data_IF_110280426914
#
_entry.id   IF_110280426914
#
_cell.length_a   1.000
_cell.length_b   1.000
_cell.length_c   1.000
_cell.angle_alpha   90.00
_cell.angle_beta   90.00
_cell.angle_gamma   90.00
#
_symmetry.space_group_name_H-M   'P 1'
#
loop_
_entity.id
_entity.type
_entity.pdbx_description
1 polymer ?
#
# COMPACT_ATOMS: atom_id res chain seq x y z
N UNK A 1 9.49 -0.76 -16.61
CA UNK A 1 9.90 -0.01 -15.52
C UNK A 1 8.78 0.13 -14.55
N UNK A 2 9.48 -0.15 -13.40
CA UNK A 2 8.45 -0.24 -12.28
C UNK A 2 8.28 1.33 -12.06
N UNK A 3 6.87 1.91 -11.23
CA UNK A 3 6.92 3.26 -11.02
C UNK A 3 6.55 3.40 -9.22
N UNK A 4 7.10 4.67 -9.06
CA UNK A 4 6.70 5.03 -7.51
C UNK A 4 5.71 5.63 -7.12
N UNK A 5 4.73 4.83 -5.99
CA UNK A 5 3.42 5.67 -5.89
C UNK A 5 3.41 5.93 -4.70
N UNK A 6 2.93 7.29 -4.45
CA UNK A 6 2.72 8.07 -2.93
C UNK A 6 1.69 7.36 -2.39
N UNK A 7 1.78 6.70 -0.86
CA UNK A 7 0.33 6.42 -0.20
C UNK A 7 0.70 6.74 0.90
N UNK A 8 -1.36 7.18 1.10
CA UNK A 8 -1.46 7.60 2.34
C UNK A 8 -2.88 6.87 2.98
N UNK A 9 -2.59 7.22 4.01
CA UNK A 9 -3.92 6.07 4.54
C UNK A 9 -4.02 6.46 6.12
N UNK A 10 -5.29 6.22 6.84
CA UNK A 10 -5.55 6.36 8.20
C UNK A 10 -5.95 4.94 8.13
N UNK A 11 -5.34 3.92 9.36
CA UNK A 11 -5.63 2.97 9.94
C UNK A 11 -6.23 3.18 11.06
N UNK A 12 -7.33 2.50 11.32
CA UNK A 12 -8.23 2.33 12.49
C UNK A 12 -7.74 1.03 13.38
N UNK A 13 -6.84 0.96 14.57
CA UNK A 13 -6.35 -0.27 14.94
C UNK A 13 -7.57 -0.85 15.46
N UNK A 14 -7.78 -2.10 15.24
CA UNK A 14 -8.81 -3.13 15.99
C UNK A 14 -7.64 -3.85 17.12
N UNK A 15 -7.94 -3.99 18.48
CA UNK A 15 -7.65 -5.05 19.14
C UNK A 15 -6.85 -6.15 18.31
N UNK A 16 -5.95 -6.36 19.04
CA UNK A 16 -4.64 -7.60 18.53
C UNK A 16 -2.93 -6.79 18.55
N UNK A 17 -2.36 -7.49 17.77
CA UNK A 17 -0.82 -6.95 17.64
C UNK A 17 -0.68 -5.88 16.24
N UNK A 18 -0.28 -4.94 16.72
CA UNK A 18 -0.10 -3.56 15.70
C UNK A 18 0.55 -4.14 14.34
N UNK A 19 1.52 -4.92 14.28
CA UNK A 19 1.94 -5.07 12.88
C UNK A 19 1.53 -5.54 12.17
N UNK A 20 1.00 -6.67 12.38
CA UNK A 20 0.26 -7.40 11.09
C UNK A 20 -1.18 -6.80 10.67
N UNK A 21 -1.79 -5.58 11.29
CA UNK A 21 -2.73 -4.71 10.97
C UNK A 21 -2.24 -3.79 9.89
N UNK A 22 -1.29 -2.63 10.30
CA UNK A 22 -0.19 -2.05 9.67
C UNK A 22 0.14 -2.88 8.25
N UNK A 23 0.44 -4.19 8.34
CA UNK A 23 1.10 -5.12 7.06
C UNK A 23 0.04 -5.26 6.06
N UNK A 24 -0.93 -5.08 6.85
CA UNK A 24 -2.56 -5.83 5.87
C UNK A 24 -3.20 -4.31 5.25
N UNK A 25 -3.27 -3.43 6.07
CA UNK A 25 -4.01 -2.28 5.47
C UNK A 25 -2.53 -1.73 4.94
N UNK A 26 -1.59 -1.66 4.70
CA UNK A 26 -0.27 -1.13 3.40
C UNK A 26 -0.44 -1.75 2.33
N UNK A 27 -0.98 -3.47 2.62
CA UNK A 27 -0.70 -4.18 1.12
C UNK A 27 -2.18 -3.80 0.61
N UNK A 28 -3.19 -4.00 1.49
CA UNK A 28 -4.60 -3.50 0.50
C UNK A 28 -4.51 -2.41 0.03
N UNK A 29 -3.98 -1.08 0.51
CA UNK A 29 -3.61 0.52 0.30
C UNK A 29 -2.73 0.41 -1.26
N UNK A 30 -1.85 -0.24 -1.15
CA UNK A 30 -0.61 -0.54 -2.15
C UNK A 30 -1.55 -0.97 -3.33
N UNK A 31 -2.07 -2.40 -3.30
CA UNK A 31 -3.04 -3.15 -4.35
C UNK A 31 -3.88 -1.92 -4.78
N UNK A 32 -4.46 -0.89 -3.97
CA UNK A 32 -5.60 -0.50 -4.35
C UNK A 32 -5.14 0.74 -5.44
N UNK A 33 -3.60 1.42 -4.95
CA UNK A 33 -3.29 2.86 -5.76
C UNK A 33 -2.35 2.42 -6.77
N UNK A 34 -1.96 1.07 -6.87
CA UNK A 34 -1.01 0.61 -8.56
C UNK A 34 -1.05 -1.02 -8.76
N UNK A 35 -2.34 -1.42 -8.24
CA UNK A 35 -2.52 -2.79 -8.84
C UNK A 35 -2.21 -4.13 -8.16
N UNK A 36 -2.68 -5.08 -8.66
CA UNK A 36 -2.00 -6.25 -8.16
C UNK A 36 -0.11 -6.78 -8.18
N UNK A 37 0.07 -7.02 -6.90
CA UNK A 37 1.40 -7.20 -6.70
C UNK A 37 2.45 -6.12 -6.87
N UNK A 38 1.44 -4.73 -6.69
CA UNK A 38 2.34 -3.70 -5.91
C UNK A 38 2.48 -4.16 -4.27
N UNK A 39 3.70 -3.52 -3.66
CA UNK A 39 4.49 -3.51 -3.03
C UNK A 39 4.59 -2.65 -2.04
N UNK A 40 4.52 -1.66 -0.46
CA UNK A 40 5.08 -1.01 -0.13
C UNK A 40 6.56 -1.31 -0.03
N UNK A 41 7.12 0.36 -0.07
CA UNK A 41 8.74 -0.20 -0.18
C UNK A 41 8.95 0.45 0.98
N UNK A 42 8.36 1.19 1.51
CA UNK A 42 8.63 2.13 2.83
C UNK A 42 7.36 3.09 3.03
N UNK A 43 7.38 2.62 4.38
CA UNK A 43 6.55 3.83 5.09
C UNK A 43 6.48 4.18 6.71
N UNK A 44 5.64 5.08 6.70
CA UNK A 44 6.20 5.66 8.34
C UNK A 44 4.95 5.72 8.97
N UNK A 45 4.60 5.76 10.21
CA UNK A 45 3.62 6.33 11.06
C UNK A 45 3.72 7.87 11.10
N UNK A 46 3.27 8.67 10.58
CA UNK A 46 3.55 10.28 10.59
C UNK A 46 2.39 11.16 11.38
N UNK A 47 1.55 10.93 11.95
CA UNK A 47 0.82 11.17 12.66
C UNK A 47 -0.16 10.16 13.62
N UNK A 48 -0.54 10.16 14.65
CA UNK A 48 -1.78 9.48 15.46
C UNK A 48 -3.22 10.40 15.88
N UNK A 49 -4.34 9.67 16.16
CA UNK A 49 -5.65 10.45 16.71
C UNK A 49 -6.50 9.52 16.88
N UNK A 50 -6.97 10.17 18.07
CA UNK A 50 -8.16 9.03 18.77
C UNK A 50 -9.40 8.76 18.20
N UNK A 51 -9.81 9.49 16.84
CA UNK A 51 -10.94 8.87 16.01
C UNK A 51 -10.69 9.18 15.50
N UNK A 52 -9.26 8.73 14.16
CA UNK A 52 -9.19 8.42 13.06
C UNK A 52 -8.09 7.58 12.65
N UNK A 53 -7.11 7.31 14.16
CA UNK A 53 -5.90 6.35 14.56
C UNK A 53 -5.09 6.66 14.15
N UNK A 54 -3.96 5.51 13.13
CA UNK A 54 -2.83 6.20 13.09
C UNK A 54 -2.57 6.67 11.17
N UNK A 55 -2.23 7.52 11.08
CA UNK A 55 -1.69 8.06 9.78
C UNK A 55 -0.74 7.09 9.73
N UNK A 56 -0.28 6.59 7.99
CA UNK A 56 0.63 6.06 7.44
C UNK A 56 0.62 6.82 6.08
N UNK A 57 1.89 7.05 6.07
CA UNK A 57 2.41 7.75 4.61
C UNK A 57 3.88 7.11 4.13
N UNK A 58 3.93 6.50 3.01
CA UNK A 58 4.90 5.93 2.01
C UNK A 58 4.78 5.80 0.96
N UNK A 59 5.55 5.34 0.04
CA UNK A 59 5.74 4.92 -1.08
C UNK A 59 5.45 3.90 -1.15
N UNK A 60 5.17 2.91 -2.75
CA UNK A 60 4.78 1.58 -3.14
C UNK A 60 5.47 1.82 -4.19
N UNK A 61 5.81 0.41 -4.79
CA UNK A 61 6.52 0.21 -6.22
C UNK A 61 5.22 -0.43 -7.15
N UNK A 62 5.19 0.28 -8.21
CA UNK A 62 3.85 -0.22 -9.02
C UNK A 62 4.73 -1.32 -9.59
N UNK A 63 4.63 -2.78 -10.04
CA UNK A 63 4.92 -3.34 -11.05
C UNK A 63 4.99 -3.12 -12.40
N UNK A 64 5.63 -3.24 -13.54
CA UNK A 64 5.59 -2.57 -14.50
C UNK A 64 4.61 -3.38 -15.39
N UNK A 65 3.81 -2.42 -16.35
CA UNK A 65 2.99 -2.72 -16.87
C UNK A 65 2.88 -3.68 -17.43
N UNK A 66 2.39 -5.18 -17.41
CA UNK A 66 2.56 -6.76 -18.13
C UNK A 66 2.47 -6.29 -19.77
N UNK A 67 3.00 -6.36 -20.29
CA UNK A 67 2.17 -6.13 -22.07
C UNK A 67 1.58 -7.37 -21.67
N UNK A 68 -0.09 -6.92 -22.71
CA UNK A 68 -0.82 -8.19 -22.82
C UNK A 68 -0.52 -9.15 -24.02
N UNK A 69 -0.77 -10.16 -23.84
CA UNK A 69 -0.18 -11.35 -24.67
C UNK A 69 -0.81 -10.91 -26.33
N UNK A 70 0.08 -10.69 -26.76
CA UNK A 70 -0.08 -10.41 -28.69
C UNK A 70 -0.54 -11.33 -28.86
N UNK A 71 -1.98 -12.27 -29.59
CA UNK A 71 -2.27 -12.93 -30.18
C UNK A 71 -1.34 -13.29 -31.65
N UNK A 72 -0.47 -14.31 -31.46
CA UNK A 72 -0.28 -14.84 -32.59
C UNK A 72 -0.70 -14.96 -33.55
N UNK A 73 -0.11 -14.99 -34.97
CA UNK A 73 -0.80 -14.80 -36.31
C UNK A 73 -1.58 -16.08 -36.78
#
# INVERSE_FOLDING_TARGET
MSALVPLELWLQASPGPLLPQLRQGLAREARRLAGEGAEPLRWAITAVDPRRGLRLEGVVVAPAPTAAPVPGP
#
